data_IF_672354475898
#
_entry.id   IF_672354475898
#
_cell.length_a   1.000
_cell.length_b   1.000
_cell.length_c   1.000
_cell.angle_alpha   90.00
_cell.angle_beta   90.00
_cell.angle_gamma   90.00
#
_symmetry.space_group_name_H-M   'P 1'
#
loop_
_entity.id
_entity.type
_entity.pdbx_description
1 polymer ?
#
# COMPACT_ATOMS: atom_id res chain seq x y z
N UNK A 1 71.17 -5.86 37.06
CA UNK A 1 71.31 -6.74 36.07
C UNK A 1 69.82 -7.29 36.26
N UNK A 2 69.91 -7.88 34.76
CA UNK A 2 68.63 -8.92 34.04
C UNK A 2 67.24 -8.12 34.05
N UNK A 3 66.53 -7.29 32.99
CA UNK A 3 66.08 -8.05 31.88
C UNK A 3 64.58 -8.85 32.75
N UNK A 4 63.54 -8.18 31.83
CA UNK A 4 62.72 -9.06 31.30
C UNK A 4 61.41 -7.27 30.72
N UNK A 5 61.72 -7.81 29.27
CA UNK A 5 60.55 -6.48 28.79
C UNK A 5 59.17 -7.80 28.51
N UNK A 6 58.00 -7.38 28.78
CA UNK A 6 56.91 -7.97 28.48
C UNK A 6 56.21 -6.51 27.45
N UNK A 7 56.37 -6.66 26.61
CA UNK A 7 55.31 -5.84 25.27
C UNK A 7 54.26 -6.95 25.13
N UNK A 8 53.37 -6.65 25.75
CA UNK A 8 52.00 -7.04 25.32
C UNK A 8 51.57 -6.26 24.04
N UNK A 9 51.74 -7.22 23.17
CA UNK A 9 50.61 -6.79 21.60
C UNK A 9 49.59 -7.06 21.95
N UNK A 10 48.40 -5.88 21.87
CA UNK A 10 46.88 -5.61 21.67
C UNK A 10 46.74 -5.93 20.39
N UNK A 11 46.94 -7.28 19.78
CA UNK A 11 46.00 -7.62 18.77
C UNK A 11 44.97 -7.59 18.89
N UNK A 12 43.77 -6.27 18.43
CA UNK A 12 42.97 -5.99 18.22
C UNK A 12 42.19 -6.68 17.37
N UNK A 13 41.51 -7.95 17.69
CA UNK A 13 41.02 -8.96 16.73
C UNK A 13 39.90 -8.62 16.74
N UNK A 14 39.48 -7.37 15.54
CA UNK A 14 38.18 -7.10 14.92
C UNK A 14 37.17 -8.15 15.07
N UNK A 15 36.42 -8.58 15.46
CA UNK A 15 35.49 -9.47 15.47
C UNK A 15 34.78 -9.26 14.35
N UNK A 16 34.57 -9.85 13.47
CA UNK A 16 33.43 -9.49 12.36
C UNK A 16 32.06 -10.25 12.82
N UNK A 17 31.15 -9.16 12.80
CA UNK A 17 30.23 -9.51 14.06
C UNK A 17 29.60 -10.01 12.82
N UNK A 18 28.94 -11.57 13.03
CA UNK A 18 28.20 -12.61 12.36
C UNK A 18 26.74 -12.40 12.16
N UNK A 19 26.09 -12.57 11.03
CA UNK A 19 24.49 -12.39 11.28
C UNK A 19 24.37 -13.54 11.67
N UNK A 20 23.18 -14.13 12.31
CA UNK A 20 23.19 -14.78 13.27
C UNK A 20 23.28 -16.65 12.93
N UNK A 21 24.06 -17.31 13.51
CA UNK A 21 24.16 -18.76 13.38
C UNK A 21 22.94 -19.78 14.03
N UNK A 22 22.22 -20.59 13.14
CA UNK A 22 21.55 -21.55 13.97
C UNK A 22 21.22 -22.26 12.84
N UNK A 23 22.13 -23.17 11.90
CA UNK A 23 22.41 -24.03 11.17
C UNK A 23 21.37 -23.82 9.79
N UNK A 24 22.83 -23.88 8.88
CA UNK A 24 22.93 -24.57 7.50
C UNK A 24 23.19 -22.98 6.16
N UNK A 25 24.54 -23.62 5.86
CA UNK A 25 24.68 -23.16 4.47
C UNK A 25 25.18 -21.90 4.28
N UNK A 26 24.87 -20.95 5.09
CA UNK A 26 25.07 -18.89 4.71
C UNK A 26 25.79 -18.12 5.38
N UNK A 27 27.04 -17.68 4.99
CA UNK A 27 27.78 -16.62 5.00
C UNK A 27 27.67 -15.66 3.88
N UNK A 28 27.92 -14.46 4.23
CA UNK A 28 27.92 -13.64 3.17
C UNK A 28 28.90 -13.97 2.01
N UNK A 29 28.94 -13.64 0.62
CA UNK A 29 29.74 -14.00 -0.25
C UNK A 29 31.55 -13.55 0.47
N UNK A 30 32.34 -14.30 -0.39
CA UNK A 30 33.66 -13.87 0.09
C UNK A 30 33.99 -12.51 -0.15
N UNK A 31 34.40 -11.66 0.68
CA UNK A 31 34.44 -10.06 0.25
C UNK A 31 34.02 -9.36 1.39
N UNK A 32 32.81 -10.10 1.68
CA UNK A 32 31.46 -9.43 2.05
C UNK A 32 31.05 -9.46 3.59
N UNK A 33 31.08 -8.29 3.95
CA UNK A 33 30.31 -8.47 5.94
C UNK A 33 28.89 -8.28 5.72
N UNK A 34 28.36 -8.68 7.18
CA UNK A 34 27.07 -8.78 7.16
C UNK A 34 27.11 -7.36 8.02
N UNK A 35 26.29 -6.74 7.80
CA UNK A 35 25.42 -5.81 8.57
C UNK A 35 23.79 -5.20 8.15
N UNK A 36 22.71 -5.04 9.40
CA UNK A 36 21.82 -5.14 9.28
C UNK A 36 20.90 -5.79 8.43
N UNK A 37 21.20 -7.21 8.41
CA UNK A 37 21.07 -7.90 7.67
C UNK A 37 21.11 -7.92 5.95
N UNK A 38 21.95 -7.34 5.57
CA UNK A 38 22.74 -6.83 4.50
C UNK A 38 24.61 -7.08 4.52
N UNK A 39 24.37 -8.14 2.84
CA UNK A 39 25.90 -8.23 3.10
C UNK A 39 26.63 -6.96 2.14
N UNK A 40 27.73 -6.25 2.50
CA UNK A 40 28.65 -5.21 2.31
C UNK A 40 29.46 -5.64 1.78
N UNK A 41 30.73 -5.07 1.14
CA UNK A 41 31.44 -4.89 0.21
C UNK A 41 32.20 -4.57 0.91
N UNK A 42 33.92 -4.33 0.57
CA UNK A 42 34.77 -3.33 0.86
C UNK A 42 34.49 -1.94 0.44
N UNK A 43 34.03 -1.68 -0.47
CA UNK A 43 33.50 -0.63 -1.34
C UNK A 43 31.97 -0.08 -0.72
N UNK A 44 31.29 -0.59 0.18
CA UNK A 44 30.39 -0.25 0.80
C UNK A 44 28.81 -0.55 0.05
N UNK A 45 29.70 -1.85 -0.97
CA UNK A 45 28.88 -2.19 -2.22
C UNK A 45 27.76 -3.22 -1.77
N UNK A 46 26.60 -2.96 -1.73
CA UNK A 46 25.74 -4.43 -1.55
C UNK A 46 25.53 -5.56 -2.36
N UNK A 47 25.64 -6.32 -1.65
CA UNK A 47 25.49 -7.70 -2.58
C UNK A 47 24.29 -7.73 -3.04
N UNK A 48 24.72 -8.85 -4.31
CA UNK A 48 23.41 -8.84 -4.91
C UNK A 48 22.73 -10.26 -4.77
N UNK A 49 23.40 -11.34 -4.03
CA UNK A 49 22.80 -12.39 -3.37
C UNK A 49 21.85 -12.06 -2.29
N UNK A 50 21.10 -12.67 -1.93
CA UNK A 50 19.76 -12.89 -0.79
C UNK A 50 19.42 -14.29 -0.46
N UNK A 51 19.05 -14.73 0.55
CA UNK A 51 17.85 -15.58 1.08
C UNK A 51 17.24 -15.46 2.47
N UNK A 52 17.04 -16.35 2.96
CA UNK A 52 16.15 -15.82 4.47
C UNK A 52 16.75 -15.16 5.15
N UNK A 53 17.79 -14.86 5.58
CA UNK A 53 18.33 -13.85 6.69
C UNK A 53 19.25 -13.01 5.93
N UNK A 54 19.31 -13.00 4.57
CA UNK A 54 20.36 -11.77 4.18
C UNK A 54 18.95 -10.86 3.10
N UNK A 55 18.39 -9.94 3.42
CA UNK A 55 17.78 -9.26 2.49
C UNK A 55 18.43 -8.15 1.01
N UNK A 56 17.51 -8.20 0.59
CA UNK A 56 18.25 -7.38 -1.56
C UNK A 56 18.43 -5.96 -0.79
N UNK A 57 18.83 -5.44 -1.45
CA UNK A 57 19.08 -4.01 -1.64
C UNK A 57 18.01 -3.14 -1.59
N UNK A 58 17.56 -1.74 -0.89
CA UNK A 58 16.52 -1.31 -1.68
C UNK A 58 15.91 -1.26 -3.19
N UNK A 59 14.74 -1.11 -3.42
CA UNK A 59 14.92 -1.35 -4.81
C UNK A 59 14.77 -2.27 -5.38
N UNK A 60 15.37 -3.84 -4.71
CA UNK A 60 15.48 -4.85 -5.58
C UNK A 60 14.33 -6.30 -4.48
N UNK A 61 14.52 -7.37 -5.26
CA UNK A 61 13.20 -8.39 -4.75
C UNK A 61 14.63 -9.29 -4.89
N UNK A 62 14.56 -10.31 -3.70
CA UNK A 62 14.48 -11.80 -3.82
C UNK A 62 14.18 -12.43 -4.97
N UNK A 63 14.91 -13.38 -5.96
CA UNK A 63 14.17 -14.37 -6.46
C UNK A 63 15.65 -15.32 -6.67
N UNK A 64 15.23 -16.66 -6.01
CA UNK A 64 16.07 -17.85 -6.53
C UNK A 64 17.84 -17.45 -5.86
N UNK A 65 17.32 -17.00 -4.77
CA UNK A 65 19.12 -16.36 -4.18
C UNK A 65 19.70 -14.95 -5.02
N UNK A 66 19.08 -14.88 -5.60
CA UNK A 66 19.61 -13.17 -6.53
C UNK A 66 18.58 -12.20 -6.15
N UNK A 67 19.42 -11.07 -6.15
CA UNK A 67 18.43 -9.48 -6.67
C UNK A 67 18.28 -9.48 -7.61
N UNK A 68 17.22 -9.13 -7.66
CA UNK A 68 16.48 -8.13 -9.37
C UNK A 68 15.73 -6.89 -9.12
N UNK A 69 16.10 -6.21 -9.63
CA UNK A 69 15.52 -4.64 -9.65
C UNK A 69 14.00 -4.92 -10.01
N UNK A 70 13.00 -3.93 -9.10
CA UNK A 70 11.84 -4.03 -8.67
C UNK A 70 10.94 -3.97 -10.13
N UNK A 71 11.86 -2.55 -10.67
CA UNK A 71 10.82 -2.28 -11.95
C UNK A 71 11.19 -3.61 -13.23
N UNK A 72 12.28 -4.38 -12.97
CA UNK A 72 12.23 -4.99 -13.95
C UNK A 72 11.55 -6.80 -13.82
N UNK A 73 10.63 -7.01 -13.06
CA UNK A 73 10.40 -8.06 -12.07
C UNK A 73 8.33 -7.95 -12.74
N UNK A 74 7.86 -9.00 -12.98
CA UNK A 74 6.67 -8.73 -13.64
C UNK A 74 5.82 -9.81 -12.64
N UNK A 75 4.62 -8.77 -12.13
CA UNK A 75 4.04 -9.45 -10.94
C UNK A 75 2.54 -9.62 -11.37
N UNK A 76 1.95 -10.53 -10.58
CA UNK A 76 0.62 -10.71 -10.88
C UNK A 76 0.23 -11.49 -12.07
N UNK A 77 -0.60 -12.39 -11.77
CA UNK A 77 -1.28 -13.18 -12.84
C UNK A 77 -2.67 -14.20 -12.84
N UNK A 78 -3.01 -13.48 -13.36
CA UNK A 78 -5.20 -13.75 -13.08
C UNK A 78 -5.11 -14.84 -14.21
N UNK A 79 -5.47 -15.97 -14.60
CA UNK A 79 -5.64 -16.82 -15.85
C UNK A 79 -6.74 -17.88 -15.67
N UNK A 80 -7.59 -17.43 -16.75
CA UNK A 80 -8.52 -18.70 -16.71
C UNK A 80 -7.74 -20.17 -17.03
N UNK A 81 -8.16 -20.94 -16.66
CA UNK A 81 -7.42 -22.80 -16.50
C UNK A 81 -8.65 -23.18 -16.76
N UNK A 82 -9.63 -23.18 -17.42
CA UNK A 82 -10.80 -23.93 -17.83
C UNK A 82 -12.16 -22.74 -17.55
N UNK A 83 -12.97 -23.85 -18.31
CA UNK A 83 -14.09 -22.93 -18.59
C UNK A 83 -15.07 -22.44 -17.49
N UNK A 84 -15.02 -22.77 -16.29
CA UNK A 84 -15.25 -22.24 -14.48
C UNK A 84 -14.28 -22.17 -13.71
N UNK A 85 -12.90 -22.27 -14.12
CA UNK A 85 -11.98 -22.48 -13.04
C UNK A 85 -10.69 -20.93 -13.81
N UNK A 86 -10.66 -20.30 -12.72
CA UNK A 86 -9.44 -19.10 -12.54
C UNK A 86 -8.62 -19.09 -11.54
N UNK A 87 -7.54 -19.07 -11.81
CA UNK A 87 -6.29 -19.55 -10.81
C UNK A 87 -5.94 -17.59 -10.93
N UNK A 88 -5.58 -17.01 -9.36
CA UNK A 88 -5.09 -15.93 -8.92
C UNK A 88 -3.84 -16.02 -8.83
N UNK A 89 -2.62 -15.41 -9.13
CA UNK A 89 -1.55 -15.56 -8.54
C UNK A 89 -1.37 -14.40 -8.32
N UNK A 90 -0.40 -14.14 -6.82
CA UNK A 90 -0.21 -12.72 -6.47
C UNK A 90 1.41 -12.92 -6.27
N UNK A 91 2.01 -12.31 -6.74
CA UNK A 91 3.41 -11.68 -6.72
C UNK A 91 3.98 -11.26 -5.18
N UNK A 92 4.92 -11.64 -4.70
CA UNK A 92 5.49 -11.37 -3.73
C UNK A 92 6.43 -10.00 -4.22
N UNK A 93 6.01 -8.83 -4.36
CA UNK A 93 7.31 -7.65 -5.12
C UNK A 93 8.13 -7.27 -3.91
N UNK A 94 8.63 -8.12 -2.89
CA UNK A 94 9.39 -8.27 -1.86
C UNK A 94 8.46 -6.52 -0.84
N UNK A 95 9.62 -6.46 0.49
CA UNK A 95 9.04 -5.37 1.82
C UNK A 95 8.08 -4.28 1.07
N UNK A 96 9.31 -3.70 0.26
CA UNK A 96 9.04 -2.04 -0.18
C UNK A 96 8.30 -2.19 -1.81
N UNK A 97 7.73 -3.31 -2.33
CA UNK A 97 7.25 -3.87 -3.64
C UNK A 97 5.79 -3.43 -3.81
N UNK A 98 5.06 -3.17 -4.73
CA UNK A 98 3.76 -3.16 -5.44
C UNK A 98 3.59 -3.45 -6.51
N UNK A 99 2.62 -4.23 -7.01
CA UNK A 99 2.43 -4.74 -8.02
C UNK A 99 1.52 -3.62 -8.78
N UNK A 100 2.23 -3.07 -9.87
CA UNK A 100 1.06 -2.01 -10.89
C UNK A 100 1.43 -2.52 -12.22
N UNK A 101 -0.20 -2.72 -12.45
CA UNK A 101 -0.26 -2.62 -14.16
C UNK A 101 0.59 -3.92 -14.82
N UNK A 102 1.15 -5.35 -13.54
CA UNK A 102 1.83 -6.01 -14.08
C UNK A 102 3.13 -5.81 -14.06
N UNK A 103 3.69 -5.01 -13.16
CA UNK A 103 5.20 -4.72 -12.60
C UNK A 103 5.12 -4.49 -11.61
N UNK A 104 6.35 -5.21 -10.72
CA UNK A 104 6.83 -4.77 -9.60
C UNK A 104 7.40 -3.10 -9.30
N UNK A 105 6.83 -2.35 -8.58
CA UNK A 105 7.11 -0.49 -8.43
C UNK A 105 7.63 -0.33 -7.03
N UNK A 106 8.39 0.10 -6.66
CA UNK A 106 9.11 0.83 -4.93
C UNK A 106 7.93 1.53 -4.30
N UNK A 107 6.94 1.12 -3.31
CA UNK A 107 6.65 2.04 -2.65
C UNK A 107 7.36 2.67 -1.45
N UNK A 108 7.92 3.75 -1.78
CA UNK A 108 8.97 4.70 -0.67
C UNK A 108 8.05 4.39 0.77
N UNK A 109 7.00 5.01 0.31
CA UNK A 109 6.29 5.46 1.94
C UNK A 109 6.06 4.30 2.18
N UNK A 110 5.97 2.41 2.01
CA UNK A 110 5.97 1.64 2.73
C UNK A 110 6.44 1.66 4.04
N UNK A 111 5.51 1.57 4.72
CA UNK A 111 6.30 1.74 6.98
C UNK A 111 6.61 2.70 6.99
N UNK A 112 6.73 3.84 6.43
CA UNK A 112 6.98 5.51 6.41
C UNK A 112 5.71 5.98 7.26
N UNK A 113 5.58 6.37 9.03
CA UNK A 113 5.07 7.20 9.55
C UNK A 113 5.00 8.45 9.81
N UNK A 114 4.72 9.57 9.52
CA UNK A 114 4.77 10.69 9.49
C UNK A 114 4.02 11.28 10.55
N UNK A 115 4.62 12.54 11.29
CA UNK A 115 3.85 13.13 11.80
C UNK A 115 2.50 13.73 11.40
N UNK A 116 1.53 14.27 12.69
CA UNK A 116 0.30 15.06 12.06
C UNK A 116 0.57 16.24 11.27
N UNK A 117 -0.63 16.17 11.05
CA UNK A 117 -0.37 17.41 9.14
C UNK A 117 0.80 17.02 8.53
N UNK A 118 1.13 15.69 8.13
CA UNK A 118 2.55 15.64 6.96
C UNK A 118 1.58 14.27 6.61
N UNK A 119 2.13 14.10 5.40
CA UNK A 119 1.63 12.74 4.76
C UNK A 119 2.65 12.51 3.69
N UNK A 120 3.44 11.05 3.92
CA UNK A 120 4.18 10.26 3.13
C UNK A 120 3.93 11.12 1.73
N UNK A 121 5.31 11.59 0.84
CA UNK A 121 5.51 11.72 -0.58
C UNK A 121 6.70 10.97 -0.87
N UNK A 122 6.69 10.23 -1.58
CA UNK A 122 8.68 9.73 -2.20
C UNK A 122 9.21 9.06 -1.67
N UNK A 123 8.96 8.79 -0.11
CA UNK A 123 9.28 8.39 1.09
C UNK A 123 9.92 9.43 1.84
N UNK A 124 9.23 10.82 1.55
CA UNK A 124 9.38 11.86 2.76
C UNK A 124 8.49 12.25 3.46
N UNK A 125 8.19 12.81 4.45
CA UNK A 125 7.32 13.04 4.96
C UNK A 125 7.09 14.70 4.76
N UNK A 126 6.15 14.89 3.85
CA UNK A 126 5.45 16.49 3.59
C UNK A 126 4.71 17.25 4.13
N UNK A 127 4.81 18.36 4.48
CA UNK A 127 4.17 19.19 5.09
C UNK A 127 2.31 19.30 4.32
N UNK A 128 1.76 19.01 4.95
CA UNK A 128 0.37 19.27 3.93
C UNK A 128 -0.95 20.06 4.99
N UNK A 129 -1.04 20.29 6.68
CA UNK A 129 -1.54 20.92 7.35
C UNK A 129 -1.33 22.29 6.53
N UNK A 130 -2.16 23.24 6.57
CA UNK A 130 -2.40 24.73 5.83
C UNK A 130 -2.35 24.61 4.54
N UNK A 131 -1.64 23.62 3.98
CA UNK A 131 -1.32 23.70 2.48
C UNK A 131 -3.00 24.16 1.96
N UNK A 132 -2.64 24.97 0.35
CA UNK A 132 -3.45 25.48 -0.48
C UNK A 132 -4.73 24.23 -1.05
N UNK A 133 -5.77 24.09 -1.01
CA UNK A 133 -6.66 22.84 -1.07
C UNK A 133 -8.08 23.43 -1.93
N UNK A 134 -8.43 22.69 -2.83
CA UNK A 134 -9.79 23.36 -3.49
C UNK A 134 -10.71 22.35 -2.83
N UNK A 135 -10.47 21.43 -2.87
CA UNK A 135 -11.69 19.88 -2.04
C UNK A 135 -11.01 19.49 -1.22
N UNK A 136 -11.91 18.52 -0.76
CA UNK A 136 -11.45 17.67 1.08
C UNK A 136 -9.95 16.24 -0.11
N UNK A 137 -10.86 16.36 -1.09
CA UNK A 137 -9.95 15.38 -1.95
C UNK A 137 -8.05 15.41 -1.70
N UNK A 138 -8.00 17.03 -1.92
CA UNK A 138 -6.58 17.66 -2.07
C UNK A 138 -5.69 17.36 -0.73
N UNK A 139 -6.44 16.81 0.75
CA UNK A 139 -5.67 17.08 1.74
C UNK A 139 -5.83 15.88 2.25
N UNK A 140 -5.98 14.82 1.30
CA UNK A 140 -5.78 13.11 2.03
C UNK A 140 -6.46 12.95 2.70
N UNK A 141 -6.22 11.30 3.17
CA UNK A 141 -7.62 10.76 4.44
C UNK A 141 -7.61 10.92 5.87
N UNK A 142 -6.80 12.13 5.72
CA UNK A 142 -6.63 12.40 7.91
C UNK A 142 -6.93 14.35 8.24
N UNK A 143 -7.04 15.01 6.78
CA UNK A 143 -7.60 16.19 7.10
C UNK A 143 -8.36 16.56 5.88
N UNK A 144 -8.86 17.47 6.23
CA UNK A 144 -10.23 18.63 5.70
C UNK A 144 -9.55 19.69 4.90
N UNK A 145 -10.23 19.81 3.71
CA UNK A 145 -10.22 21.35 3.28
C UNK A 145 -11.01 22.12 3.87
N UNK A 146 -10.72 23.07 4.80
CA UNK A 146 -11.56 24.15 5.33
C UNK A 146 -10.98 25.78 5.20
N UNK A 147 -12.06 26.61 4.55
CA UNK A 147 -11.30 27.85 4.15
C UNK A 147 -9.90 27.65 3.23
N UNK A 148 -9.80 27.07 2.15
CA UNK A 148 -8.89 26.75 0.94
C UNK A 148 -7.87 26.33 1.93
N UNK A 149 -7.87 25.66 3.05
CA UNK A 149 -6.48 25.32 3.81
C UNK A 149 -7.44 23.36 3.97
N UNK A 150 -5.81 22.84 3.89
CA UNK A 150 -6.13 21.90 4.83
C UNK A 150 -5.81 21.77 6.13
N UNK A 151 -6.95 21.64 6.80
CA UNK A 151 -7.00 21.28 8.96
C UNK A 151 -7.08 19.67 8.66
N UNK A 152 -6.65 19.44 10.31
CA UNK A 152 -6.49 18.16 10.76
C UNK A 152 -8.13 17.43 10.75
N UNK A 153 -8.41 16.28 10.07
CA UNK A 153 -9.98 16.00 10.57
C UNK A 153 -10.35 15.99 11.78
N UNK A 154 -11.16 16.29 12.58
CA UNK A 154 -11.71 16.46 14.16
C UNK A 154 -11.82 14.76 13.98
N UNK A 155 -10.89 14.68 15.28
CA UNK A 155 -10.56 13.27 15.84
C UNK A 155 -12.60 12.60 16.12
N UNK A 156 -13.01 12.23 15.16
CA UNK A 156 -14.81 11.74 15.92
C UNK A 156 -14.13 10.71 17.62
N UNK A 157 -15.02 10.94 18.40
CA UNK A 157 -14.59 10.73 19.75
C UNK A 157 -14.96 8.58 19.17
N UNK A 158 -13.63 8.38 19.64
CA UNK A 158 -13.44 6.70 19.79
C UNK A 158 -14.58 6.19 20.85
N UNK A 159 -15.60 5.89 20.88
CA UNK A 159 -16.48 5.05 22.22
C UNK A 159 -16.19 3.78 21.49
N UNK A 160 -16.48 3.29 22.41
CA UNK A 160 -17.14 1.53 22.25
C UNK A 160 -18.24 1.30 23.36
N UNK A 161 -19.14 1.98 22.40
CA UNK A 161 -20.52 2.30 22.95
C UNK A 161 -21.57 0.27 23.30
N UNK A 162 -22.05 0.09 24.09
CA UNK A 162 -22.74 -0.69 23.97
C UNK A 162 -23.96 -0.37 23.09
N UNK A 163 -24.67 -1.62 22.59
CA UNK A 163 -26.21 -1.56 21.44
C UNK A 163 -26.79 -1.17 22.65
N UNK A 164 -26.93 0.12 22.26
CA UNK A 164 -28.54 1.04 22.79
C UNK A 164 -28.28 2.35 23.65
N UNK A 165 -26.41 2.31 23.40
CA UNK A 165 -26.04 3.70 23.70
C UNK A 165 -25.03 4.77 22.37
N UNK A 166 -24.98 6.09 22.26
CA UNK A 166 -24.89 6.94 21.66
C UNK A 166 -23.22 7.54 21.99
N UNK A 167 -22.24 8.15 21.21
CA UNK A 167 -21.32 8.23 21.46
C UNK A 167 -21.45 9.94 21.30
N UNK A 168 -20.97 10.61 22.41
CA UNK A 168 -21.17 12.02 22.83
C UNK A 168 -19.84 12.11 23.61
N UNK A 169 -19.07 13.43 22.54
CA UNK A 169 -18.18 13.67 23.38
C UNK A 169 -17.14 12.68 23.92
N UNK A 170 -17.00 11.33 23.26
CA UNK A 170 -16.10 10.42 24.28
C UNK A 170 -16.46 9.93 25.23
N UNK A 171 -18.15 10.03 25.68
CA UNK A 171 -18.95 9.33 26.49
C UNK A 171 -20.06 8.71 25.49
N UNK A 172 -20.48 7.14 26.22
CA UNK A 172 -21.47 6.70 25.80
C UNK A 172 -22.52 7.20 26.48
N UNK A 173 -24.19 7.37 26.22
CA UNK A 173 -25.28 8.13 26.74
C UNK A 173 -26.53 6.85 26.37
N UNK A 174 -26.80 6.80 27.56
CA UNK A 174 -28.28 6.00 26.70
C UNK A 174 -28.98 6.10 26.02
N UNK A 175 -29.24 5.70 24.75
CA UNK A 175 -30.25 6.26 23.58
C UNK A 175 -31.28 5.47 23.62
N UNK A 176 -31.99 4.63 24.54
CA UNK A 176 -32.89 3.57 24.34
C UNK A 176 -34.13 4.21 23.39
N UNK A 177 -34.85 5.73 23.08
CA UNK A 177 -35.46 6.23 22.47
C UNK A 177 -35.26 5.82 20.98
N UNK A 178 -34.25 6.02 20.30
CA UNK A 178 -33.42 5.58 19.27
C UNK A 178 -32.93 4.55 18.42
N UNK A 179 -32.51 3.93 19.58
CA UNK A 179 -31.87 2.47 19.34
C UNK A 179 -32.28 1.70 18.14
N UNK A 180 -33.75 1.11 18.14
CA UNK A 180 -34.12 0.56 17.43
C UNK A 180 -34.85 1.42 16.13
N UNK A 181 -34.59 2.65 16.14
CA UNK A 181 -35.46 3.71 14.82
C UNK A 181 -34.06 3.54 13.73
N UNK A 182 -34.42 2.60 12.50
CA UNK A 182 -33.80 2.96 11.70
C UNK A 182 -34.13 4.22 11.08
N UNK A 183 -33.32 5.40 10.61
CA UNK A 183 -33.91 6.82 9.82
C UNK A 183 -33.07 6.36 8.55
N UNK A 184 -33.68 6.81 7.17
CA UNK A 184 -33.27 6.95 5.87
C UNK A 184 -32.37 7.55 5.96
N UNK A 185 -31.22 8.05 4.98
CA UNK A 185 -30.77 8.62 4.55
C UNK A 185 -31.04 10.21 4.08
N UNK A 186 -30.24 11.29 5.16
CA UNK A 186 -30.51 12.54 4.81
C UNK A 186 -31.55 12.63 6.57
N UNK A 187 -31.16 11.64 7.25
CA UNK A 187 -32.34 12.16 8.54
C UNK A 187 -31.77 11.20 9.78
N UNK A 188 -32.12 11.26 10.92
CA UNK A 188 -31.16 11.28 12.40
C UNK A 188 -31.98 11.00 13.39
N UNK A 189 -31.94 10.14 14.12
CA UNK A 189 -33.04 9.99 15.53
C UNK A 189 -32.48 11.22 16.22
N UNK A 190 -33.54 11.46 17.02
CA UNK A 190 -33.70 12.38 17.89
C UNK A 190 -34.99 12.19 18.66
N UNK A 191 -34.81 11.77 20.15
CA UNK A 191 -35.81 11.59 21.24
C UNK A 191 -37.04 10.30 20.61
N UNK A 192 -36.22 9.66 19.74
CA UNK A 192 -37.08 8.30 19.34
C UNK A 192 -38.02 8.83 18.10
N UNK A 193 -37.59 9.73 17.46
CA UNK A 193 -38.24 10.70 16.02
C UNK A 193 -36.95 10.56 14.75
N UNK A 194 -37.17 10.31 13.79
CA UNK A 194 -36.30 10.89 12.88
C UNK A 194 -36.35 12.14 12.42
N UNK A 195 -35.60 12.51 12.29
CA UNK A 195 -35.95 14.72 11.63
C UNK A 195 -34.61 14.37 10.95
N UNK A 196 -35.22 15.32 10.14
CA UNK A 196 -34.37 15.79 9.01
C UNK A 196 -33.30 16.52 9.04
N UNK A 197 -31.83 15.99 8.34
CA UNK A 197 -30.47 16.56 8.61
C UNK A 197 -30.64 17.59 7.65
N UNK A 198 -30.67 17.33 6.34
CA UNK A 198 -31.01 18.40 5.04
C UNK A 198 -31.51 19.68 5.65
N UNK A 199 -30.70 20.88 5.17
CA UNK A 199 -30.74 22.13 5.36
C UNK A 199 -30.43 22.50 6.89
N UNK A 200 -30.16 21.48 7.45
CA UNK A 200 -29.43 22.69 9.05
C UNK A 200 -28.11 23.36 8.53
N UNK A 201 -28.02 23.99 9.52
CA UNK A 201 -26.58 24.99 9.08
C UNK A 201 -25.24 23.96 9.57
N UNK A 202 -24.39 24.07 9.40
CA UNK A 202 -23.07 23.48 9.91
C UNK A 202 -21.98 23.80 10.11
N UNK A 203 -22.50 25.54 10.54
CA UNK A 203 -21.53 26.81 10.71
C UNK A 203 -20.90 26.16 12.31
N UNK A 204 -21.72 25.58 12.72
CA UNK A 204 -20.87 25.57 14.73
C UNK A 204 -21.29 23.80 14.76
N UNK A 205 -21.81 22.68 14.18
CA UNK A 205 -21.84 21.46 13.70
C UNK A 205 -21.87 20.51 13.03
N UNK A 206 -21.36 20.00 13.16
CA UNK A 206 -20.90 18.75 11.89
C UNK A 206 -22.55 17.52 11.34
N UNK A 207 -22.43 17.28 10.14
CA UNK A 207 -23.63 17.23 9.61
C UNK A 207 -23.74 15.78 10.19
N UNK A 208 -25.35 15.42 9.97
CA UNK A 208 -25.78 14.21 10.68
C UNK A 208 -26.16 13.39 9.67
N UNK A 209 -26.84 12.12 9.93
CA UNK A 209 -27.76 11.09 9.53
C UNK A 209 -27.21 10.65 7.71
N UNK A 210 -25.83 10.99 7.87
CA UNK A 210 -24.72 10.51 6.14
C UNK A 210 -25.22 11.89 5.50
N UNK A 211 -25.74 13.02 6.33
CA UNK A 211 -25.41 14.27 5.22
C UNK A 211 -23.75 14.90 5.53
N UNK A 212 -23.91 15.98 4.58
CA UNK A 212 -22.18 16.55 4.49
C UNK A 212 -22.34 17.78 4.35
N UNK A 213 -21.48 18.53 4.92
CA UNK A 213 -21.32 19.99 5.00
C UNK A 213 -21.29 21.12 3.41
N UNK A 214 -22.07 21.20 2.71
CA UNK A 214 -21.52 22.04 1.53
C UNK A 214 -22.45 23.54 1.99
N UNK A 215 -21.67 24.64 1.83
CA UNK A 215 -21.61 26.06 1.54
C UNK A 215 -23.02 26.09 3.17
N UNK A 216 -21.75 25.76 4.12
CA UNK A 216 -22.57 25.79 5.74
C UNK A 216 -23.51 25.38 5.78
N UNK A 217 -24.59 24.53 4.51
CA UNK A 217 -26.25 24.20 4.60
C UNK A 217 -25.52 22.16 4.68
N UNK A 218 -25.84 21.62 5.79
CA UNK A 218 -26.15 20.09 5.45
C UNK A 218 -26.91 19.66 4.07
N UNK A 219 -26.59 18.93 3.01
CA UNK A 219 -26.88 18.14 2.15
C UNK A 219 -26.74 16.96 2.35
N UNK A 220 -27.90 16.12 1.50
CA UNK A 220 -27.78 15.08 1.35
C UNK A 220 -26.14 14.44 0.58
N UNK A 221 -25.86 13.82 0.66
CA UNK A 221 -24.37 13.34 0.36
C UNK A 221 -24.56 12.51 -1.32
N UNK A 222 -24.44 13.91 -1.92
CA UNK A 222 -24.43 13.68 -3.44
C UNK A 222 -24.06 12.11 -4.19
N UNK A 223 -22.92 11.69 -3.43
CA UNK A 223 -22.13 10.44 -4.32
C UNK A 223 -22.48 9.12 -3.91
N UNK A 224 -23.48 8.72 -2.83
CA UNK A 224 -23.39 7.41 -3.65
C UNK A 224 -23.91 7.15 -4.40
N UNK A 225 -23.26 5.97 -5.46
CA UNK A 225 -24.21 5.52 -6.65
C UNK A 225 -24.00 6.62 -7.44
N UNK A 226 -23.21 7.70 -7.58
CA UNK A 226 -23.49 8.84 -8.59
C UNK A 226 -21.86 9.12 -9.21
N UNK A 227 -20.85 8.98 -8.22
CA UNK A 227 -19.44 9.11 -8.74
C UNK A 227 -19.68 8.03 -10.16
N UNK A 228 -18.51 8.74 -11.66
CA UNK A 228 -17.88 7.63 -12.11
C UNK A 228 -16.74 6.28 -11.75
N UNK A 229 -16.57 5.52 -12.26
CA UNK A 229 -15.90 4.41 -11.46
C UNK A 229 -14.72 4.84 -11.58
N UNK A 230 -14.09 5.58 -12.32
CA UNK A 230 -12.85 5.38 -11.94
C UNK A 230 -12.56 7.40 -10.44
N UNK A 231 -13.87 7.05 -9.91
CA UNK A 231 -13.78 8.36 -9.45
C UNK A 231 -14.67 8.06 -7.94
N UNK A 232 -13.61 8.66 -6.76
CA UNK A 232 -14.41 8.46 -5.93
C UNK A 232 -14.81 9.65 -4.83
N UNK A 233 -15.50 9.37 -3.87
CA UNK A 233 -16.23 10.01 -3.03
C UNK A 233 -15.27 10.91 -2.24
N UNK A 234 -15.35 12.15 -1.78
CA UNK A 234 -14.59 12.37 -0.55
C UNK A 234 -15.35 13.77 -0.33
N UNK A 235 -16.52 14.10 0.52
CA UNK A 235 -17.18 14.57 1.49
C UNK A 235 -18.43 15.12 -0.05
N UNK A 236 -18.39 14.39 -0.47
CA UNK A 236 -19.84 15.33 -1.11
C UNK A 236 -18.98 15.12 -2.85
N UNK A 237 -17.47 15.86 -3.06
CA UNK A 237 -16.99 15.70 -4.41
C UNK A 237 -16.78 14.34 -4.89
N UNK A 238 -16.81 14.26 -5.96
CA UNK A 238 -16.30 13.02 -7.26
C UNK A 238 -14.76 13.47 -7.45
N UNK A 239 -14.07 12.91 -7.05
CA UNK A 239 -12.59 12.80 -7.76
C UNK A 239 -11.98 12.28 -8.54
N UNK A 240 -11.41 12.01 -9.29
CA UNK A 240 -10.30 11.60 -9.93
C UNK A 240 -9.62 10.68 -9.00
N UNK A 241 -9.14 9.33 -8.89
CA UNK A 241 -8.41 8.91 -7.91
C UNK A 241 -6.50 8.89 -8.64
N UNK A 242 -6.61 9.21 -9.65
CA UNK A 242 -4.91 8.88 -10.08
C UNK A 242 -4.46 10.39 -9.13
N UNK A 243 -3.68 10.12 -8.40
CA UNK A 243 -2.96 11.08 -7.61
C UNK A 243 -3.54 11.78 -6.70
N UNK A 244 -4.48 11.18 -6.05
CA UNK A 244 -4.68 11.75 -4.86
C UNK A 244 -4.24 11.20 -3.82
N UNK A 245 -3.74 12.29 -3.18
CA UNK A 245 -3.28 11.59 -1.61
C UNK A 245 -3.57 10.67 -0.74
N UNK A 246 -2.54 9.71 -0.31
CA UNK A 246 -3.20 8.16 0.41
C UNK A 246 -2.39 7.93 1.22
N UNK A 247 -2.67 6.94 2.43
CA UNK A 247 -2.00 6.51 3.53
C UNK A 247 -2.48 5.01 3.15
N UNK A 248 -2.21 4.28 3.51
CA UNK A 248 -2.41 2.89 3.32
C UNK A 248 -3.01 2.06 2.31
N UNK A 249 -4.35 2.59 1.98
CA UNK A 249 -5.22 1.89 0.86
C UNK A 249 -6.06 2.89 0.02
N UNK A 250 -6.21 2.15 -1.46
CA UNK A 250 -7.06 3.14 -2.11
C UNK A 250 -8.51 2.31 -2.73
N UNK A 251 -9.24 3.10 -2.95
CA UNK A 251 -10.23 2.45 -3.78
C UNK A 251 -10.15 1.39 -5.18
N UNK A 252 -10.44 0.37 -5.38
CA UNK A 252 -10.24 -0.32 -6.13
C UNK A 252 -10.25 0.49 -7.45
N UNK A 253 -9.99 0.00 -8.58
CA UNK A 253 -9.03 -0.43 -9.08
C UNK A 253 -7.17 0.12 -8.87
N UNK A 254 -7.42 1.45 -7.53
CA UNK A 254 -6.07 2.07 -7.57
C UNK A 254 -5.61 1.13 -6.35
N UNK A 255 -4.43 1.32 -6.31
CA UNK A 255 -3.24 0.70 -5.35
C UNK A 255 -2.47 2.49 -4.51
N UNK A 256 -2.06 2.45 -3.17
CA UNK A 256 -1.42 3.76 -2.62
C UNK A 256 -0.04 3.34 -2.89
N UNK A 257 0.51 4.39 -3.94
CA UNK A 257 2.11 3.76 -4.34
C UNK A 257 2.93 5.75 -4.08
N UNK A 258 3.77 5.69 -3.26
CA UNK A 258 4.41 6.35 -2.79
C UNK A 258 3.74 7.82 -2.66
N UNK A 259 2.74 7.13 -1.42
CA UNK A 259 1.89 8.02 -0.84
C UNK A 259 0.44 8.68 -2.31
N UNK A 260 0.52 8.59 -2.41
CA UNK A 260 -0.40 8.86 -4.04
C UNK A 260 -1.51 7.57 -4.63
N UNK A 261 -2.53 7.93 -4.67
CA UNK A 261 -3.37 6.53 -5.53
C UNK A 261 -2.80 6.23 -7.01
N UNK A 262 -2.57 5.34 -7.13
CA UNK A 262 -1.70 5.07 -8.61
C UNK A 262 -3.18 3.82 -9.84
N UNK A 263 -3.73 3.79 -10.67
CA UNK A 263 -4.13 3.09 -11.53
C UNK A 263 -3.95 1.54 -11.56
N UNK A 264 -4.87 0.80 -10.80
CA UNK A 264 -4.05 -0.64 -11.32
C UNK A 264 -4.80 -1.42 -12.23
N UNK A 265 -5.16 -1.52 -13.72
CA UNK A 265 -5.96 -2.13 -14.63
C UNK A 265 -5.88 -3.64 -14.38
N UNK A 266 -4.88 -4.20 -14.27
CA UNK A 266 -4.40 -5.60 -13.89
C UNK A 266 -4.92 -6.25 -12.46
N UNK A 267 -4.92 -5.11 -11.78
CA UNK A 267 -5.45 -5.94 -9.92
C UNK A 267 -6.82 -6.52 -10.22
N UNK A 268 -7.59 -6.61 -11.14
CA UNK A 268 -8.53 -8.14 -11.24
C UNK A 268 -8.56 -8.39 -12.48
N UNK A 269 -7.97 -7.88 -13.80
CA UNK A 269 -7.67 -8.27 -14.94
C UNK A 269 -7.39 -10.43 -15.39
N UNK A 270 -8.43 -10.97 -15.58
CA UNK A 270 -8.53 -12.52 -15.75
C UNK A 270 -7.69 -12.46 -17.66
N UNK A 271 -6.90 -13.03 -17.86
CA UNK A 271 -6.27 -13.85 -19.01
C UNK A 271 -6.32 -14.60 -19.12
N UNK A 272 -6.04 -15.33 -20.52
CA UNK A 272 -5.81 -16.83 -20.75
C UNK A 272 -4.77 -17.50 -20.78
N UNK A 273 -4.53 -18.89 -20.92
CA UNK A 273 -3.65 -18.82 -21.21
C UNK A 273 -2.45 -18.63 -21.94
N UNK A 274 -1.32 -18.92 -21.57
CA UNK A 274 0.10 -17.90 -22.19
C UNK A 274 0.02 -16.94 -22.18
N UNK A 275 -1.06 -16.02 -21.49
CA UNK A 275 -0.95 -14.30 -21.31
C UNK A 275 -0.97 -14.07 -19.84
N UNK A 276 -0.31 -12.86 -20.17
CA UNK A 276 -0.36 -11.96 -18.69
C UNK A 276 -0.68 -10.65 -18.83
N UNK A 277 -1.64 -10.33 -17.78
CA UNK A 277 -1.90 -8.37 -17.71
C UNK A 277 -0.64 -7.79 -17.88
N UNK A 278 -0.62 -6.62 -19.01
CA UNK A 278 0.49 -5.34 -18.57
C UNK A 278 0.19 -4.72 -19.31
N UNK A 279 0.58 -3.14 -18.31
CA UNK A 279 -0.34 -2.38 -19.02
C UNK A 279 -2.09 -2.10 -18.75
N UNK A 280 -2.63 -2.76 -18.22
CA UNK A 280 -4.24 -3.13 -18.18
C UNK A 280 -4.41 -3.77 -19.52
N UNK A 281 -3.70 -4.45 -19.95
CA UNK A 281 -4.00 -5.35 -21.33
C UNK A 281 -3.76 -6.95 -20.91
N UNK A 282 -4.27 -7.72 -21.71
CA UNK A 282 -3.81 -9.46 -21.24
C UNK A 282 -3.28 -9.09 -22.88
N UNK A 283 -1.92 -9.91 -23.02
CA UNK A 283 -0.63 -9.81 -23.75
C UNK A 283 -0.16 -11.34 -23.65
N UNK A 284 0.19 -11.83 -24.88
CA UNK A 284 0.69 -13.25 -24.82
C UNK A 284 1.83 -13.33 -24.52
N UNK A 285 2.35 -14.18 -23.62
CA UNK A 285 3.84 -14.01 -22.87
C UNK A 285 4.12 -15.77 -23.54
N UNK A 286 3.31 -16.82 -23.58
CA UNK A 286 4.18 -17.36 -24.38
C UNK A 286 4.57 -17.46 -25.29
N UNK A 287 5.96 -18.61 -25.67
CA UNK A 287 6.69 -18.36 -26.74
C UNK A 287 7.41 -17.02 -27.24
N UNK A 288 7.55 -16.24 -26.36
CA UNK A 288 8.48 -14.76 -26.01
C UNK A 288 9.64 -15.34 -25.80
N UNK A 289 10.60 -14.39 -26.54
CA UNK A 289 12.45 -14.43 -26.23
C UNK A 289 12.19 -14.38 -24.74
N UNK A 290 12.81 -15.04 -24.14
CA UNK A 290 13.77 -14.70 -22.72
C UNK A 290 15.23 -15.05 -22.84
N UNK A 291 15.23 -14.70 -21.38
CA UNK A 291 17.08 -14.92 -21.05
C UNK A 291 16.17 -15.43 -19.29
N UNK A 292 15.63 -14.88 -18.83
CA UNK A 292 15.04 -15.20 -17.42
C UNK A 292 13.54 -14.52 -17.11
N UNK A 293 13.17 -15.99 -16.47
CA UNK A 293 11.82 -16.02 -16.75
C UNK A 293 11.06 -15.21 -15.64
N UNK A 294 11.71 -14.32 -14.64
CA UNK A 294 10.91 -13.41 -13.65
C UNK A 294 10.81 -12.32 -14.15
N UNK A 295 11.81 -12.03 -15.02
CA UNK A 295 11.70 -10.18 -15.91
C UNK A 295 11.16 -10.17 -17.21
N UNK A 296 11.49 -11.50 -17.82
CA UNK A 296 10.94 -11.53 -19.59
C UNK A 296 9.88 -12.14 -18.97
N UNK A 297 9.02 -12.95 -19.03
CA UNK A 297 8.12 -13.98 -18.72
C UNK A 297 7.40 -13.85 -17.65
N UNK A 298 8.00 -13.79 -16.39
CA UNK A 298 6.76 -13.70 -15.37
C UNK A 298 6.10 -14.80 -14.71
N UNK A 299 5.13 -14.47 -13.56
CA UNK A 299 4.88 -15.87 -12.40
C UNK A 299 4.00 -17.07 -13.55
N UNK A 300 4.81 -17.86 -12.97
CA UNK A 300 4.28 -19.75 -13.70
C UNK A 300 4.47 -19.95 -14.87
N UNK A 301 5.44 -19.10 -15.45
CA UNK A 301 6.26 -19.58 -16.64
C UNK A 301 7.86 -19.52 -16.21
N UNK A 302 8.04 -20.28 -16.86
CA UNK A 302 9.50 -20.61 -17.15
C UNK A 302 10.11 -20.05 -18.44
N UNK A 303 11.46 -19.91 -18.39
CA UNK A 303 12.20 -19.64 -19.33
C UNK A 303 12.88 -20.78 -20.05
N UNK A 304 12.30 -21.18 -20.92
CA UNK A 304 13.33 -22.82 -21.64
C UNK A 304 13.37 -22.70 -23.18
N UNK A 305 14.51 -23.25 -23.78
CA UNK A 305 15.00 -22.83 -24.80
C UNK A 305 14.77 -21.61 -25.21
N UNK A 306 15.64 -20.48 -24.65
CA UNK A 306 15.11 -18.65 -24.67
C UNK A 306 13.31 -18.46 -25.34
N UNK A 307 12.21 -19.25 -24.88
CA UNK A 307 11.05 -18.85 -24.68
C UNK A 307 10.30 -18.96 -23.32
N UNK A 308 9.54 -17.85 -23.14
CA UNK A 308 8.57 -18.49 -22.18
C UNK A 308 8.03 -19.31 -22.65
N UNK A 309 7.48 -20.65 -21.89
CA UNK A 309 6.77 -21.54 -21.11
C UNK A 309 5.82 -21.30 -20.45
N UNK A 310 4.35 -21.52 -20.86
CA UNK A 310 3.76 -21.64 -19.74
C UNK A 310 3.47 -22.98 -18.59
N UNK A 311 3.88 -22.70 -17.65
CA UNK A 311 3.71 -23.82 -16.55
C UNK A 311 2.03 -24.33 -16.18
N UNK A 312 0.91 -23.74 -16.36
CA UNK A 312 -0.15 -24.16 -15.82
C UNK A 312 -0.87 -24.82 -17.46
N UNK A 313 -0.20 -24.12 -18.92
CA UNK A 313 -0.87 -25.14 -19.60
C UNK A 313 -0.56 -26.75 -19.68
N UNK A 314 -1.69 -27.42 -19.71
CA UNK A 314 -1.22 -28.71 -19.52
C UNK A 314 -0.25 -29.43 -20.49
N UNK A 315 0.74 -30.51 -20.78
CA UNK A 315 1.55 -30.93 -21.18
C UNK A 315 0.46 -31.79 -21.73
N UNK A 316 0.62 -31.30 -23.73
CA UNK A 316 0.12 -32.22 -23.93
C UNK A 316 1.17 -33.88 -24.34
#
# INVERSE_FOLDING_TARGET
MNSFLYTFLFFTLVAAERCPPVFGEFECPIGYTCEEKQCLGRSRAPSMTCSFEVECPEGTVCSEGKCYPLSSVKCNRHVLTGERSARSIVTDCGRRGKCLNGQCVLDRCHAVTCDEGKICRDGKCAQLLNAFCIGHADCGPNMLCMANKCQLKPQEPLCNCQPHEICHHGQCYPNTQCTSIYCETGTYCVEGQCVNAVGKSCQDDTCHGGTICVNNVCVANPCPSRCPHDQDCRLGECRIMEGIPCVGECKHPFVCIDGTCRRNDCARKVCQLGESCEGGNCVRVAGRFCTLAIRDCGEHFACQDHKCVDLLTPKQ
#
